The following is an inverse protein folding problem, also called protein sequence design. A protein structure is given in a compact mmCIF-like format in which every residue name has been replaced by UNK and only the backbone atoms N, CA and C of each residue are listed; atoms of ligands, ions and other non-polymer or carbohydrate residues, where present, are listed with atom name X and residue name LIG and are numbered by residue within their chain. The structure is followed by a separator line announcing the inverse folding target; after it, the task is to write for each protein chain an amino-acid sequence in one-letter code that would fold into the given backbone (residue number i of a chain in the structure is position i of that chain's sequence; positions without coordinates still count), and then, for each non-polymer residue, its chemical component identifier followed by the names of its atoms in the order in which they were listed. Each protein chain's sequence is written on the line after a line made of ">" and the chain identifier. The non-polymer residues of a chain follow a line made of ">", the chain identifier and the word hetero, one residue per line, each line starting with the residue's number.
data_IF_357800580576
#
_entry.id   IF_357800580576
#
_cell.length_a   1.000
_cell.length_b   1.000
_cell.length_c   1.000
_cell.angle_alpha   90.00
_cell.angle_beta   90.00
_cell.angle_gamma   90.00
#
_symmetry.space_group_name_H-M   'P 1'
#
loop_
_entity.id
_entity.type
_entity.pdbx_description
1 polymer ?
#
# COMPACT_ATOMS: atom_id res chain seq x y z
N UNK A 1 -0.71 -11.16 -11.75
CA UNK A 1 -2.32 -11.76 -11.95
C UNK A 1 -3.44 -11.47 -11.02
N UNK A 2 -2.83 -12.67 -10.17
CA UNK A 2 -3.91 -12.70 -9.02
C UNK A 2 -4.22 -11.01 -7.97
N UNK A 3 -2.93 -11.13 -7.81
CA UNK A 3 -3.55 -9.74 -7.58
C UNK A 3 -4.40 -8.48 -8.15
N UNK A 4 -3.98 -8.19 -9.25
CA UNK A 4 -4.93 -6.82 -10.32
C UNK A 4 -6.11 -7.64 -10.47
N UNK A 5 -6.79 -9.03 -10.41
CA UNK A 5 -7.91 -9.65 -9.85
C UNK A 5 -8.73 -9.44 -8.92
N UNK A 6 -8.03 -9.15 -7.88
CA UNK A 6 -8.65 -9.14 -6.77
C UNK A 6 -8.77 -7.61 -6.70
N UNK A 7 -7.91 -6.85 -6.70
CA UNK A 7 -7.79 -5.09 -6.96
C UNK A 7 -9.23 -4.94 -7.70
N UNK A 8 -9.40 -5.18 -8.92
CA UNK A 8 -10.69 -5.57 -9.87
C UNK A 8 -11.96 -5.89 -8.92
N UNK A 9 -12.00 -6.94 -8.49
CA UNK A 9 -12.97 -7.26 -7.43
C UNK A 9 -13.50 -6.60 -6.67
N UNK A 10 -12.62 -5.74 -5.62
CA UNK A 10 -12.92 -4.62 -5.09
C UNK A 10 -13.44 -3.53 -5.15
N UNK A 11 -12.51 -2.86 -6.39
CA UNK A 11 -13.58 -1.77 -7.09
C UNK A 11 -14.64 -1.87 -7.42
N UNK A 12 -14.90 -3.04 -8.67
CA UNK A 12 -16.14 -3.17 -9.41
C UNK A 12 -17.48 -3.12 -8.46
N UNK A 13 -17.68 -3.43 -7.03
CA UNK A 13 -19.22 -3.38 -6.43
C UNK A 13 -19.10 -1.95 -6.07
N UNK A 14 -18.14 -1.26 -5.88
CA UNK A 14 -18.51 -0.04 -5.83
C UNK A 14 -19.70 0.89 -6.41
N UNK A 15 -20.51 1.46 -5.55
CA UNK A 15 -21.50 2.51 -5.57
C UNK A 15 -21.34 3.85 -6.53
N UNK A 16 -22.04 4.40 -6.88
CA UNK A 16 -21.93 6.08 -7.38
C UNK A 16 -21.41 7.44 -5.84
N UNK A 17 -20.90 7.62 -6.81
CA UNK A 17 -20.03 8.92 -5.66
C UNK A 17 -19.06 7.85 -4.77
N UNK A 18 -18.46 6.87 -4.55
CA UNK A 18 -17.24 6.38 -4.56
C UNK A 18 -16.26 6.78 -4.82
N UNK A 19 -14.81 6.99 -4.22
CA UNK A 19 -13.95 7.35 -4.78
C UNK A 19 -13.04 6.17 -4.48
N UNK A 20 -12.12 6.04 -5.93
CA UNK A 20 -10.94 5.22 -5.60
C UNK A 20 -9.52 6.51 -6.01
N UNK A 21 -8.66 6.31 -4.93
CA UNK A 21 -7.49 6.88 -5.03
C UNK A 21 -6.34 5.75 -5.20
N UNK A 22 -6.16 5.77 -6.74
CA UNK A 22 -4.40 4.82 -7.19
C UNK A 22 -3.46 5.85 -7.49
N UNK A 23 -2.50 5.53 -6.19
CA UNK A 23 -1.30 6.13 -6.18
C UNK A 23 0.06 5.55 -6.14
N UNK A 24 1.39 5.14 -7.19
CA UNK A 24 2.82 4.45 -6.78
C UNK A 24 3.33 5.04 -6.21
N UNK A 25 4.18 4.15 -5.28
CA UNK A 25 5.33 4.66 -4.49
C UNK A 25 6.51 4.11 -4.99
N UNK A 26 7.88 4.11 -4.06
CA UNK A 26 8.73 3.80 -4.13
C UNK A 26 9.92 4.76 -3.67
N UNK A 27 10.76 5.45 -4.53
CA UNK A 27 12.11 5.98 -3.70
C UNK A 27 11.45 7.21 -3.07
N UNK A 28 12.51 7.87 -2.23
CA UNK A 28 12.36 8.90 -1.51
C UNK A 28 12.23 10.02 -2.21
N UNK A 29 13.00 9.88 -3.95
CA UNK A 29 13.27 10.96 -4.51
C UNK A 29 12.16 11.29 -5.27
N UNK A 30 11.36 12.02 -5.57
CA UNK A 30 10.62 12.59 -6.30
C UNK A 30 11.02 13.05 -7.98
N UNK A 31 11.90 13.14 -8.04
CA UNK A 31 12.78 13.14 -9.31
C UNK A 31 13.13 11.83 -9.78
N UNK A 32 13.32 10.80 -9.52
CA UNK A 32 13.45 9.67 -9.42
C UNK A 32 11.94 8.41 -10.09
N UNK A 33 10.90 8.99 -9.61
CA UNK A 33 9.58 9.02 -9.28
C UNK A 33 9.16 9.24 -10.74
N UNK A 34 10.10 9.30 -12.11
CA UNK A 34 9.30 9.86 -13.08
C UNK A 34 8.33 9.71 -13.96
N UNK A 35 7.52 7.82 -13.26
CA UNK A 35 6.27 7.75 -13.77
C UNK A 35 5.38 7.83 -12.50
N UNK A 36 4.93 8.01 -11.69
CA UNK A 36 4.40 8.40 -10.69
C UNK A 36 2.77 8.63 -11.07
N UNK A 37 2.05 7.86 -11.35
CA UNK A 37 0.89 8.00 -10.76
C UNK A 37 0.42 8.16 -9.78
N UNK A 38 -0.84 9.62 -9.47
CA UNK A 38 -1.60 9.74 -8.81
C UNK A 38 -2.37 10.63 -9.00
N UNK A 39 -3.62 9.56 -8.76
CA UNK A 39 -5.20 9.77 -9.04
C UNK A 39 -6.15 9.91 -8.51
N UNK A 40 -6.99 10.64 -8.29
CA UNK A 40 -8.49 10.21 -7.83
C UNK A 40 -9.95 10.32 -8.78
N UNK A 41 -10.05 9.35 -8.75
CA UNK A 41 -11.42 8.95 -9.82
C UNK A 41 -12.61 8.58 -8.53
N UNK A 42 -13.37 9.93 -9.46
CA UNK A 42 -14.72 9.60 -8.59
C UNK A 42 -15.98 8.85 -9.08
N UNK A 43 -16.41 7.84 -8.40
CA UNK A 43 -17.32 7.16 -9.81
C UNK A 43 -18.61 7.56 -9.71
N UNK A 44 -18.59 8.45 -10.83
CA UNK A 44 -19.79 8.96 -11.05
C UNK A 44 -20.08 8.85 -12.55
N UNK A 45 -18.91 9.23 -13.42
CA UNK A 45 -19.20 9.29 -14.95
C UNK A 45 -17.90 8.40 -15.33
N UNK A 46 -17.20 8.16 -14.34
CA UNK A 46 -16.33 7.16 -14.64
C UNK A 46 -16.82 6.06 -13.82
N UNK A 47 -17.19 4.27 -14.90
CA UNK A 47 -18.26 3.33 -13.55
C UNK A 47 -16.83 2.57 -13.03
N UNK A 48 -17.52 1.94 -12.09
CA UNK A 48 -16.96 1.27 -11.10
C UNK A 48 -16.31 0.18 -11.82
N UNK A 49 -16.63 -0.32 -12.74
CA UNK A 49 -15.53 -1.34 -14.16
C UNK A 49 -14.43 -0.51 -14.49
N UNK A 50 -14.65 0.66 -15.22
CA UNK A 50 -13.65 1.36 -15.33
C UNK A 50 -12.65 1.70 -14.33
N UNK A 51 -12.91 2.27 -13.37
CA UNK A 51 -11.70 2.21 -12.57
C UNK A 51 -11.00 1.04 -11.82
N UNK A 52 -12.32 -0.33 -11.82
CA UNK A 52 -11.43 -1.62 -11.18
C UNK A 52 -10.52 -1.97 -12.71
N UNK A 53 -10.95 -2.04 -13.97
CA UNK A 53 -10.09 -2.26 -15.23
C UNK A 53 -8.67 -1.60 -14.97
N UNK A 54 -8.54 -0.61 -14.83
CA UNK A 54 -7.49 0.83 -14.89
C UNK A 54 -6.53 0.41 -13.59
N UNK A 55 -6.93 0.25 -12.29
CA UNK A 55 -6.26 -0.18 -11.20
C UNK A 55 -5.79 -1.65 -11.65
N UNK A 56 -6.59 -2.50 -11.97
CA UNK A 56 -6.07 -3.74 -11.62
C UNK A 56 -4.86 -4.21 -13.07
N UNK A 57 -5.12 -3.38 -14.34
CA UNK A 57 -4.19 -2.81 -15.18
C UNK A 57 -2.82 -2.66 -14.70
N UNK A 58 -2.87 -1.44 -13.91
CA UNK A 58 -1.67 -0.95 -13.25
C UNK A 58 -1.10 -1.92 -12.37
N UNK A 59 -1.75 -2.52 -11.40
CA UNK A 59 -0.79 -3.36 -10.64
C UNK A 59 -0.31 -4.46 -11.19
N UNK A 60 -1.34 -4.85 -12.11
CA UNK A 60 -0.44 -6.24 -13.43
C UNK A 60 0.57 -5.82 -14.39
N UNK A 61 0.44 -4.40 -14.65
CA UNK A 61 1.42 -4.16 -15.33
C UNK A 61 2.74 -3.77 -14.95
N UNK A 62 3.05 -3.46 -13.93
CA UNK A 62 4.24 -2.91 -12.77
C UNK A 62 5.13 -4.07 -12.62
N UNK A 63 4.65 -5.25 -12.55
CA UNK A 63 6.11 -6.60 -12.70
C UNK A 63 7.13 -6.09 -14.20
N UNK A 64 6.21 -6.10 -14.80
CA UNK A 64 6.45 -6.78 -16.93
C UNK A 64 6.97 -5.32 -17.08
N UNK A 65 6.79 -4.35 -16.56
CA UNK A 65 7.10 -2.59 -16.42
C UNK A 65 8.69 -2.63 -16.03
N UNK A 66 8.78 -3.47 -14.90
CA UNK A 66 9.90 -3.58 -13.87
C UNK A 66 10.89 -4.37 -14.96
N UNK A 67 10.57 -5.27 -15.29
CA UNK A 67 11.39 -6.49 -16.23
C UNK A 67 11.85 -6.06 -17.64
N UNK A 68 11.16 -5.45 -18.13
CA UNK A 68 11.73 -4.58 -19.45
C UNK A 68 12.14 -3.17 -19.16
N UNK A 69 12.87 -2.95 -17.64
CA UNK A 69 13.77 -1.80 -17.83
C UNK A 69 13.24 -0.58 -18.15
N UNK A 70 11.51 -0.24 -18.16
CA UNK A 70 10.79 0.80 -18.73
C UNK A 70 10.65 1.25 -17.42
N UNK A 71 10.31 0.72 -15.65
CA UNK A 71 10.68 1.35 -15.05
C UNK A 71 12.09 0.44 -14.02
N UNK A 72 12.39 1.46 -13.63
CA UNK A 72 13.58 1.00 -12.59
C UNK A 72 13.39 0.35 -10.91
N UNK A 73 13.25 -0.47 -10.67
CA UNK A 73 13.14 -0.85 -9.67
C UNK A 73 13.97 -0.34 -8.27
N UNK A 74 13.69 0.63 -7.66
CA UNK A 74 14.09 1.32 -6.62
C UNK A 74 14.25 0.23 -5.37
N UNK A 75 15.38 -0.54 -5.20
CA UNK A 75 16.09 -0.96 -3.96
C UNK A 75 15.76 -0.59 -2.76
N UNK A 76 14.94 0.47 -2.45
CA UNK A 76 14.29 1.37 -1.34
C UNK A 76 13.13 1.26 -1.51
N UNK A 77 12.30 1.34 -0.49
CA UNK A 77 10.84 1.23 -0.32
C UNK A 77 10.08 1.81 0.87
N UNK A 78 9.52 3.29 0.70
CA UNK A 78 9.02 3.65 1.93
C UNK A 78 7.33 3.89 1.89
N UNK A 79 7.36 2.84 2.17
CA UNK A 79 5.67 2.20 2.62
C UNK A 79 5.39 3.31 4.09
N UNK A 80 5.77 3.76 4.92
CA UNK A 80 5.57 4.35 6.33
C UNK A 80 5.44 6.10 5.32
N UNK A 81 5.86 6.54 4.84
CA UNK A 81 6.22 7.86 4.03
C UNK A 81 4.74 7.75 3.20
N UNK A 82 4.64 6.24 2.30
CA UNK A 82 3.00 6.76 1.47
C UNK A 82 2.15 6.92 2.55
N UNK A 83 1.96 6.26 3.94
CA UNK A 83 0.67 6.01 4.12
C UNK A 83 0.53 6.91 5.54
N UNK A 84 1.96 7.80 5.26
CA UNK A 84 1.43 9.11 6.12
C UNK A 84 0.53 10.05 5.11
N UNK A 85 1.10 10.22 3.77
CA UNK A 85 0.30 10.73 3.17
C UNK A 85 -0.90 10.30 2.37
N UNK A 86 -1.05 9.00 2.24
CA UNK A 86 -2.63 8.94 2.48
C UNK A 86 -3.74 8.99 3.58
N UNK A 87 -3.21 9.18 4.95
CA UNK A 87 -3.71 9.31 5.99
C UNK A 87 -4.07 11.25 5.84
N UNK A 88 -2.92 11.77 5.13
CA UNK A 88 -3.97 13.51 4.87
C UNK A 88 -4.91 13.47 4.23
N UNK A 89 -5.25 12.23 3.22
CA UNK A 89 -6.27 12.27 2.16
C UNK A 89 -7.28 11.22 2.44
N UNK A 90 -7.37 10.52 3.43
CA UNK A 90 -8.34 9.31 3.82
C UNK A 90 -9.45 10.20 4.83
N UNK A 91 -10.54 10.40 4.29
CA UNK A 91 -11.40 10.65 5.33
C UNK A 91 -12.56 9.13 5.54
N UNK A 92 -11.72 8.94 7.12
CA UNK A 92 -12.04 7.20 7.21
C UNK A 92 -13.35 7.59 8.17
N UNK A 93 -13.59 8.95 8.35
CA UNK A 93 -15.10 9.25 9.49
C UNK A 93 -16.08 9.17 8.66
N UNK A 94 -16.28 9.91 7.60
CA UNK A 94 -17.16 9.84 6.38
C UNK A 94 -17.49 9.26 5.66
N UNK A 95 -16.80 8.16 5.24
CA UNK A 95 -16.76 6.66 4.23
C UNK A 95 -16.23 6.00 4.46
N UNK A 96 -16.73 4.27 4.46
CA UNK A 96 -16.30 3.45 4.21
C UNK A 96 -15.30 3.06 3.78
N UNK A 97 -13.55 3.43 4.57
CA UNK A 97 -12.52 3.54 3.66
C UNK A 97 -11.53 2.15 3.78
N UNK A 98 -11.04 1.66 2.91
CA UNK A 98 -10.27 0.43 2.86
C UNK A 98 -8.86 1.14 1.96
N UNK A 99 -7.68 0.63 2.93
CA UNK A 99 -6.19 1.12 1.98
C UNK A 99 -5.98 -0.24 1.55
N UNK A 100 -5.65 -0.36 0.28
CA UNK A 100 -4.69 -1.56 -0.44
C UNK A 100 -3.70 -1.27 -0.65
N UNK A 101 -2.58 -2.07 -0.27
CA UNK A 101 -0.87 -1.99 -0.72
C UNK A 101 -0.45 -2.78 -1.18
N UNK A 102 -0.55 -2.82 -2.56
CA UNK A 102 -0.11 -3.66 -3.76
C UNK A 102 1.20 -3.71 -3.82
N UNK A 103 2.21 -4.60 -3.15
CA UNK A 103 3.74 -4.31 -2.53
C UNK A 103 4.04 -5.99 -2.64
N UNK A 104 5.50 -5.62 -2.24
CA UNK A 104 6.01 -6.83 -1.06
C UNK A 104 6.18 -6.73 0.39
N UNK A 105 5.52 -5.52 0.35
CA UNK A 105 5.35 -5.43 2.00
C UNK A 105 7.05 -4.72 2.37
N UNK A 106 7.92 -5.10 1.66
CA UNK A 106 9.25 -4.90 2.56
C UNK A 106 9.74 -3.25 2.57
N UNK A 107 9.45 -2.70 4.15
CA UNK A 107 9.61 -1.28 4.16
C UNK A 107 11.41 -1.86 4.10
N UNK A 108 11.85 -0.80 3.78
CA UNK A 108 13.59 -0.45 3.14
C UNK A 108 13.50 0.87 3.20
N UNK A 109 13.98 2.00 4.13
CA UNK A 109 13.56 3.46 4.60
C UNK A 109 14.49 3.72 5.62
N UNK A 110 14.58 4.84 5.72
CA UNK A 110 15.19 5.82 7.28
C UNK A 110 14.80 5.20 9.00
N UNK A 111 13.44 4.55 8.46
CA UNK A 111 12.63 4.33 9.37
C UNK A 111 12.59 3.09 9.92
N UNK A 112 12.73 1.97 9.06
CA UNK A 112 13.07 0.57 9.29
C UNK A 112 13.70 0.20 8.46
N UNK A 113 14.64 -1.07 7.88
CA UNK A 113 14.42 -2.11 6.64
C UNK A 113 14.15 -3.44 7.00
N UNK A 114 13.78 -4.03 6.91
CA UNK A 114 12.55 -4.93 6.94
C UNK A 114 13.01 -6.49 6.38
N UNK A 115 13.54 -6.05 4.75
CA UNK A 115 14.47 -6.77 4.05
C UNK A 115 15.69 -7.61 4.88
N UNK A 116 16.31 -6.86 5.08
CA UNK A 116 17.79 -7.32 5.96
C UNK A 116 17.92 -6.53 7.46
N UNK A 117 18.80 -6.86 8.38
CA UNK A 117 19.26 -6.16 9.38
C UNK A 117 20.52 -5.69 8.48
N UNK A 118 20.57 -4.36 8.08
CA UNK A 118 21.63 -3.05 7.90
C UNK A 118 22.67 -3.16 9.05
N UNK A 119 23.99 -3.61 9.01
CA UNK A 119 24.39 -3.00 10.81
C UNK A 119 23.42 -1.34 11.42
N UNK A 120 22.79 -1.74 12.19
CA UNK A 120 21.99 -0.47 12.93
C UNK A 120 20.91 -0.04 12.15
N UNK A 121 20.03 -0.85 11.35
CA UNK A 121 18.57 -0.80 10.93
C UNK A 121 17.64 -1.50 11.95
N UNK A 122 16.79 -0.70 12.59
CA UNK A 122 15.38 -1.34 12.86
C UNK A 122 14.52 -2.48 12.10
N UNK A 123 14.50 -3.43 12.37
CA UNK A 123 14.19 -4.68 11.93
C UNK A 123 12.58 -4.81 12.43
N UNK A 124 12.29 -3.56 13.26
CA UNK A 124 10.31 -3.41 13.81
C UNK A 124 10.16 -2.09 12.81
N UNK A 125 8.89 -1.65 12.90
CA UNK A 125 8.77 -0.69 12.26
C UNK A 125 8.19 0.22 13.40
N UNK A 126 8.62 2.02 13.50
CA UNK A 126 7.96 2.73 14.40
C UNK A 126 6.58 2.81 14.46
N UNK A 127 6.58 3.19 15.84
CA UNK A 127 5.40 3.31 15.93
C UNK A 127 4.07 4.56 15.04
N UNK A 128 3.28 4.52 14.51
CA UNK A 128 2.43 5.27 13.66
C UNK A 128 2.30 6.58 14.25
N UNK A 129 2.05 7.71 13.70
CA UNK A 129 2.30 8.87 13.71
C UNK A 129 0.89 9.22 14.25
N UNK A 130 0.10 9.58 15.61
CA UNK A 130 -1.14 10.46 15.47
C UNK A 130 -1.21 11.50 14.71
N UNK A 131 -2.63 12.03 14.59
CA UNK A 131 -2.83 13.11 14.46
C UNK A 131 -3.08 13.86 15.10
N UNK A 132 -2.99 15.54 14.62
CA UNK A 132 -2.91 16.21 15.40
C UNK A 132 -3.78 16.44 16.84
N UNK A 133 -4.85 16.08 16.73
CA UNK A 133 -5.42 15.46 18.12
C UNK A 133 -5.09 14.57 19.00
N UNK A 134 -4.44 13.92 18.41
CA UNK A 134 -3.82 12.53 19.17
C UNK A 134 -4.76 11.64 18.69
N UNK A 135 -5.43 11.36 18.37
CA UNK A 135 -6.32 10.01 17.51
C UNK A 135 -4.97 9.21 16.67
N UNK A 136 -5.38 8.16 16.17
CA UNK A 136 -4.08 7.26 15.46
C UNK A 136 -5.19 7.95 13.91
N UNK A 137 -3.68 8.37 12.76
CA UNK A 137 -3.78 8.32 11.80
C UNK A 137 -5.16 7.87 10.72
N UNK A 138 -5.46 6.25 11.04
CA UNK A 138 -6.37 6.03 10.67
C UNK A 138 -7.35 5.12 11.27
N UNK A 139 -7.72 6.48 12.00
CA UNK A 139 -8.90 5.97 12.98
C UNK A 139 -10.25 5.94 12.68
N UNK A 140 -10.90 5.08 12.35
CA UNK A 140 -12.61 4.83 11.14
C UNK A 140 -11.80 4.24 9.91
N UNK A 141 -11.16 3.66 10.15
CA UNK A 141 -11.12 3.31 8.23
C UNK A 141 -11.29 1.50 8.51
N UNK A 142 -11.64 1.08 7.75
CA UNK A 142 -12.57 -0.31 7.50
C UNK A 142 -11.47 -1.50 7.60
N UNK A 143 -10.27 -1.34 6.30
CA UNK A 143 -9.29 -2.35 6.59
C UNK A 143 -8.04 -1.69 6.06
N UNK A 144 -6.70 -2.29 6.45
CA UNK A 144 -5.53 -2.37 5.59
C UNK A 144 -5.28 -3.65 5.36
N UNK A 145 -4.96 -3.46 3.92
CA UNK A 145 -4.88 -5.07 2.64
C UNK A 145 -3.67 -4.70 2.23
N UNK A 146 -2.34 -6.02 2.78
CA UNK A 146 -1.45 -5.76 2.11
C UNK A 146 -1.94 -7.01 0.47
N UNK A 147 -1.49 -7.16 -0.71
CA UNK A 147 -1.54 -8.32 -1.26
C UNK A 147 -0.36 -8.01 -1.80
N UNK A 148 0.24 -9.29 -2.04
CA UNK A 148 1.89 -9.42 -2.14
C UNK A 148 2.05 -9.33 -3.72
N UNK A 149 3.12 -8.05 -3.98
CA UNK A 149 3.19 -8.00 -5.28
C UNK A 149 4.85 -8.08 -5.58
N UNK A 150 5.90 -9.13 -6.12
CA UNK A 150 7.24 -8.52 -5.89
C UNK A 150 7.68 -9.66 -5.45
N UNK A 151 9.38 -9.35 -4.80
CA UNK A 151 10.01 -10.25 -4.44
C UNK A 151 9.55 -10.72 -2.67
N UNK A 152 9.47 -11.83 -2.67
CA UNK A 152 8.96 -12.64 -1.05
C UNK A 152 10.37 -12.49 -0.39
N UNK A 153 10.00 -12.83 0.95
CA UNK A 153 11.50 -12.45 1.98
C UNK A 153 12.31 -13.99 1.60
N UNK A 154 11.94 -14.64 0.85
CA UNK A 154 12.74 -16.32 0.61
C UNK A 154 12.68 -17.03 1.86
N UNK A 155 11.94 -16.58 3.08
CA UNK A 155 12.05 -17.37 4.46
C UNK A 155 10.93 -17.08 5.34
N UNK A 156 10.27 -18.59 5.29
CA UNK A 156 8.88 -18.22 5.79
C UNK A 156 8.83 -17.56 7.48
N UNK A 157 9.75 -17.76 8.20
CA UNK A 157 9.84 -17.07 9.29
C UNK A 157 9.88 -15.11 9.26
N UNK A 158 10.60 -15.04 7.90
CA UNK A 158 10.72 -13.90 7.90
C UNK A 158 9.40 -12.72 7.40
N UNK A 159 8.90 -13.84 6.43
CA UNK A 159 7.08 -12.92 5.88
C UNK A 159 6.40 -13.00 7.34
N UNK A 160 6.64 -14.51 7.94
CA UNK A 160 5.91 -14.28 9.53
C UNK A 160 5.95 -13.01 9.97
N UNK A 161 7.07 -12.65 10.75
CA UNK A 161 7.51 -11.61 11.65
C UNK A 161 7.30 -10.52 10.68
N UNK A 162 7.16 -10.15 9.28
CA UNK A 162 7.25 -9.10 8.47
C UNK A 162 5.78 -8.67 8.67
N UNK A 163 4.69 -9.96 8.57
CA UNK A 163 3.34 -9.99 8.87
C UNK A 163 2.98 -9.55 10.55
N UNK A 164 3.59 -10.19 11.49
CA UNK A 164 3.96 -9.56 12.58
C UNK A 164 4.19 -7.91 12.96
N UNK A 165 5.04 -7.33 11.90
CA UNK A 165 5.35 -6.21 12.30
C UNK A 165 3.89 -5.16 11.40
N UNK A 166 3.47 -5.95 10.21
CA UNK A 166 2.49 -4.85 9.72
C UNK A 166 1.37 -5.21 10.49
N UNK A 167 1.05 -6.24 10.71
CA UNK A 167 -0.28 -6.34 11.98
C UNK A 167 -0.07 -5.26 13.51
N UNK A 168 0.92 -5.04 14.15
CA UNK A 168 0.91 -4.20 15.26
C UNK A 168 1.20 -2.79 14.67
N UNK A 169 1.81 -2.54 13.74
CA UNK A 169 1.97 -1.45 13.11
C UNK A 169 0.12 -0.98 12.57
N UNK A 170 -0.46 -1.57 11.43
CA UNK A 170 -1.73 -0.93 11.03
C UNK A 170 -2.78 -1.29 12.64
N UNK A 171 -2.40 -2.21 13.64
CA UNK A 171 -3.61 -2.10 14.55
C UNK A 171 -3.23 -0.77 15.75
N UNK A 172 -1.73 -0.09 15.84
CA UNK A 172 -1.60 0.89 16.38
C UNK A 172 -2.30 2.10 15.54
N UNK A 173 -2.14 1.72 14.19
CA UNK A 173 -2.19 3.67 13.42
C UNK A 173 -4.09 3.18 13.77
N UNK A 174 -5.00 2.30 14.13
CA UNK A 174 -6.50 2.70 14.14
C UNK A 174 -7.47 1.85 12.99
N UNK A 175 -7.01 0.88 12.56
CA UNK A 175 -7.61 0.04 11.11
C UNK A 175 -8.11 -0.71 12.32
N UNK A 176 -9.60 -1.22 11.99
CA UNK A 176 -10.47 -2.06 12.34
C UNK A 176 -9.95 -3.49 11.82
N UNK A 177 -9.55 -3.63 10.66
CA UNK A 177 -9.20 -4.98 10.20
C UNK A 177 -7.95 -5.03 9.69
N UNK A 178 -6.91 -5.67 10.06
CA UNK A 178 -5.77 -6.02 8.74
C UNK A 178 -5.71 -7.39 8.15
N UNK A 179 -5.53 -7.56 7.02
CA UNK A 179 -5.35 -8.24 6.35
C UNK A 179 -4.21 -8.56 5.32
N UNK A 180 -3.43 -9.22 5.74
CA UNK A 180 -1.92 -9.29 4.90
C UNK A 180 -1.67 -10.95 4.19
N UNK A 181 -1.98 -10.75 2.92
CA UNK A 181 -1.89 -11.56 1.61
C UNK A 181 -0.74 -12.05 0.93
N UNK A 182 0.74 -11.74 1.86
CA UNK A 182 1.65 -12.06 0.99
C UNK A 182 1.93 -13.39 0.92
N UNK A 183 1.41 -13.59 -0.34
CA UNK A 183 1.60 -15.33 -0.75
C UNK A 183 2.54 -15.23 -1.91
N UNK A 184 3.82 -15.13 -1.36
CA UNK A 184 5.17 -14.83 -2.33
C UNK A 184 5.40 -16.59 -3.35
#
# INVERSE_FOLDING_TARGET
>A
RKVGARVRGMIAPLGPRSRVVLRTFGSYDTAANQRGFDQVITLNAFTATNAADLAGRLVEGVPALVRTGKWKAQNETNIIGFLDNMAKVANCGAMTTRIVLASDGIEDSEFANLARPKKGGALALPAPKPKADGTPQFAGCTEFLVLGIGQGTGSPKDTERLSQEWQAYATAAGFKQVTLLNDW
#
